data_IF_344518110574
#
_entry.id   IF_344518110574
#
_cell.length_a   1.000
_cell.length_b   1.000
_cell.length_c   1.000
_cell.angle_alpha   90.00
_cell.angle_beta   90.00
_cell.angle_gamma   90.00
#
_symmetry.space_group_name_H-M   'P 1'
#
loop_
_entity.id
_entity.type
_entity.pdbx_description
1 polymer ?
#
# COMPACT_ATOMS: atom_id res chain seq x y z
N UNK A 1 3.38 42.08 -9.39
CA UNK A 1 3.97 41.72 -8.57
C UNK A 1 5.56 40.98 -8.83
N UNK A 2 5.23 40.59 -9.93
CA UNK A 2 6.42 39.75 -10.59
C UNK A 2 7.53 40.67 -10.92
N UNK A 3 7.58 42.08 -11.12
CA UNK A 3 8.27 42.67 -11.58
C UNK A 3 9.22 43.21 -10.37
N UNK A 4 8.69 43.27 -9.26
CA UNK A 4 9.58 43.62 -8.33
C UNK A 4 10.71 42.39 -7.56
N UNK A 5 10.29 41.31 -7.72
CA UNK A 5 11.53 40.09 -7.18
C UNK A 5 12.70 40.46 -8.35
N UNK A 6 11.91 40.47 -9.39
CA UNK A 6 13.35 40.41 -10.36
C UNK A 6 14.39 41.52 -10.21
N UNK A 7 13.95 42.90 -9.80
CA UNK A 7 15.00 44.25 -9.16
C UNK A 7 15.38 43.48 -8.53
N UNK A 8 14.99 43.12 -6.90
CA UNK A 8 15.55 42.28 -5.65
C UNK A 8 16.84 41.59 -5.59
N UNK A 9 16.17 40.38 -6.88
CA UNK A 9 17.26 38.95 -7.26
C UNK A 9 18.44 40.24 -7.35
N UNK A 10 18.74 40.79 -8.76
CA UNK A 10 19.63 41.13 -9.36
C UNK A 10 20.56 42.23 -8.18
N UNK A 11 20.01 43.17 -7.53
CA UNK A 11 20.34 43.60 -6.11
C UNK A 11 21.33 42.91 -5.21
N UNK A 12 21.19 41.52 -5.17
CA UNK A 12 21.77 40.93 -4.12
C UNK A 12 22.96 40.49 -4.52
N UNK A 13 24.08 41.10 -3.50
CA UNK A 13 25.28 41.23 -3.47
C UNK A 13 26.06 40.00 -3.75
N UNK A 14 26.10 39.76 -4.89
CA UNK A 14 27.30 38.46 -4.81
C UNK A 14 28.91 38.00 -4.38
N UNK A 15 29.10 37.50 -3.56
CA UNK A 15 30.81 37.51 -3.20
C UNK A 15 31.23 36.73 -4.21
N UNK A 16 31.93 37.92 -4.88
CA UNK A 16 33.16 37.03 -6.00
C UNK A 16 34.41 36.95 -5.53
N UNK A 17 34.36 36.64 -4.95
CA UNK A 17 35.89 36.42 -4.23
C UNK A 17 35.45 35.33 -3.48
N UNK A 18 34.21 34.54 -3.39
CA UNK A 18 33.92 33.39 -2.78
C UNK A 18 33.76 32.37 -3.65
N UNK A 19 34.46 31.05 -3.31
CA UNK A 19 34.50 29.64 -3.86
C UNK A 19 33.18 29.50 -4.17
N UNK A 20 32.54 28.46 -5.19
CA UNK A 20 31.15 28.41 -4.88
C UNK A 20 31.16 26.55 -4.45
N UNK A 21 30.13 26.44 -4.00
CA UNK A 21 30.19 25.21 -2.88
C UNK A 21 28.59 24.09 -2.70
N UNK A 22 28.69 23.11 -3.03
CA UNK A 22 27.55 22.30 -3.18
C UNK A 22 27.09 22.57 -1.56
N UNK A 23 26.04 23.10 -1.22
CA UNK A 23 25.55 23.01 -0.20
C UNK A 23 23.97 22.10 0.20
N UNK A 24 23.65 21.50 1.16
CA UNK A 24 22.72 20.67 1.08
C UNK A 24 21.95 21.73 2.21
N UNK A 25 20.72 22.07 1.43
CA UNK A 25 19.65 23.27 1.97
C UNK A 25 18.89 22.66 2.92
N UNK A 26 18.72 21.05 3.41
CA UNK A 26 17.74 20.37 3.97
C UNK A 26 17.82 20.25 5.59
N UNK A 27 19.69 20.33 5.60
CA UNK A 27 19.86 19.93 7.27
C UNK A 27 20.89 21.05 7.53
N UNK A 28 20.89 20.95 9.25
CA UNK A 28 21.52 22.18 9.63
C UNK A 28 23.39 22.26 9.37
N UNK A 29 23.50 20.89 8.93
CA UNK A 29 24.74 20.45 8.36
C UNK A 29 25.25 20.96 7.18
N UNK A 30 24.38 21.05 6.19
CA UNK A 30 24.58 21.48 4.88
C UNK A 30 25.42 20.81 4.57
N UNK A 31 25.00 19.48 4.60
CA UNK A 31 25.89 18.67 3.52
C UNK A 31 25.06 17.60 3.51
N UNK A 32 25.39 16.93 2.53
CA UNK A 32 24.62 15.68 2.20
C UNK A 32 24.20 14.50 3.22
N UNK A 33 22.74 14.46 3.30
CA UNK A 33 22.64 12.98 3.82
C UNK A 33 21.49 12.24 3.10
N UNK A 34 21.88 10.77 3.05
CA UNK A 34 21.09 9.73 2.73
C UNK A 34 19.56 9.55 2.89
N UNK A 35 19.49 10.17 3.98
CA UNK A 35 18.14 9.99 5.03
C UNK A 35 17.31 11.27 3.71
N UNK A 36 17.68 12.53 4.22
CA UNK A 36 17.22 13.81 3.60
C UNK A 36 17.23 13.61 2.19
N UNK A 37 17.95 13.01 1.44
CA UNK A 37 18.06 12.88 0.31
C UNK A 37 17.17 11.76 0.01
N UNK A 38 16.62 10.53 0.61
CA UNK A 38 15.68 9.13 0.02
C UNK A 38 14.59 9.96 0.05
N UNK A 39 14.16 11.12 0.76
CA UNK A 39 12.79 11.48 1.28
C UNK A 39 12.75 12.26 0.23
N UNK A 40 13.42 13.44 -0.46
CA UNK A 40 13.51 14.34 -1.72
C UNK A 40 13.46 13.39 -2.82
N UNK A 41 14.22 12.59 -3.13
CA UNK A 41 13.43 11.22 -4.24
C UNK A 41 12.48 10.48 -4.06
N UNK A 42 11.96 10.33 -3.10
CA UNK A 42 10.44 9.66 -2.67
C UNK A 42 9.45 10.21 -2.95
N UNK A 43 9.96 11.56 -2.58
CA UNK A 43 8.64 12.61 -2.62
C UNK A 43 8.36 13.12 -3.78
N UNK A 44 9.72 12.77 -4.99
CA UNK A 44 9.49 13.32 -6.45
C UNK A 44 9.09 12.04 -7.21
N UNK A 45 9.18 10.71 -6.59
CA UNK A 45 8.68 9.50 -7.27
C UNK A 45 7.11 9.04 -6.97
N UNK A 46 6.90 9.37 -5.86
CA UNK A 46 5.43 9.12 -5.24
C UNK A 46 4.52 10.24 -4.71
N UNK A 47 3.18 9.98 -5.19
CA UNK A 47 2.42 10.89 -4.37
C UNK A 47 2.27 11.13 -2.95
N UNK A 48 2.33 12.25 -2.39
CA UNK A 48 2.15 12.28 -0.77
C UNK A 48 1.20 11.50 0.11
N UNK A 49 2.19 11.35 1.13
CA UNK A 49 1.19 10.03 2.03
C UNK A 49 0.55 10.42 2.20
N UNK A 50 -0.53 12.04 2.48
CA UNK A 50 -1.49 12.40 2.72
C UNK A 50 -2.72 12.47 1.73
N UNK A 51 -2.53 12.08 0.38
CA UNK A 51 -3.14 11.85 -0.71
C UNK A 51 -3.30 10.05 -1.03
N UNK A 52 -2.65 9.18 -0.13
CA UNK A 52 -2.77 7.75 -0.57
C UNK A 52 -4.18 7.25 0.43
N UNK A 53 -4.72 5.86 0.02
CA UNK A 53 -5.90 5.69 0.86
C UNK A 53 -5.44 5.75 2.64
N UNK A 54 -6.84 6.20 3.27
CA UNK A 54 -6.64 6.03 4.65
C UNK A 54 -5.90 5.10 5.38
N UNK A 55 -5.97 3.77 4.48
CA UNK A 55 -5.16 2.80 5.36
C UNK A 55 -3.68 2.48 5.26
N UNK A 56 -3.11 3.24 4.15
CA UNK A 56 -1.59 3.79 3.59
C UNK A 56 -1.15 4.84 4.78
N UNK A 57 -2.04 5.89 4.91
CA UNK A 57 -1.63 7.25 5.85
C UNK A 57 -1.77 6.19 7.64
N UNK A 58 -1.97 5.29 7.25
CA UNK A 58 -2.59 4.94 9.09
C UNK A 58 -0.97 3.77 9.52
N UNK A 59 0.09 4.88 9.88
CA UNK A 59 1.13 4.25 10.52
C UNK A 59 1.07 3.29 11.85
N UNK A 60 -0.09 3.36 12.44
CA UNK A 60 -0.47 2.72 13.60
C UNK A 60 -0.72 1.33 13.56
N UNK A 61 -1.55 0.99 12.15
CA UNK A 61 -2.14 -0.24 11.58
C UNK A 61 -1.13 -0.99 11.11
N UNK A 62 -0.05 -0.23 10.50
CA UNK A 62 1.10 -1.09 9.96
C UNK A 62 1.32 -1.46 11.26
N UNK A 63 2.28 -1.05 12.21
CA UNK A 63 3.54 -1.32 13.44
C UNK A 63 2.19 -2.31 13.82
N UNK A 64 0.72 -2.59 13.67
CA UNK A 64 -0.09 -3.52 13.98
C UNK A 64 0.20 -4.69 13.05
N UNK A 65 0.79 -4.61 11.67
CA UNK A 65 0.56 -5.67 11.28
C UNK A 65 1.59 -6.32 11.32
N UNK A 66 2.92 -5.28 11.33
CA UNK A 66 3.88 -5.85 11.25
C UNK A 66 4.92 -6.20 12.66
N UNK A 67 4.43 -5.81 14.03
CA UNK A 67 4.16 -6.65 15.10
C UNK A 67 3.59 -7.84 15.12
N UNK A 68 2.20 -8.37 14.71
CA UNK A 68 1.95 -9.80 14.38
C UNK A 68 3.35 -11.05 14.50
N UNK A 69 2.95 -12.22 14.80
CA UNK A 69 4.34 -13.06 14.44
C UNK A 69 3.74 -14.09 13.00
N UNK A 70 4.06 -13.43 12.35
CA UNK A 70 3.12 -13.71 10.76
C UNK A 70 4.44 -13.65 9.92
N UNK A 71 4.73 -14.77 9.09
CA UNK A 71 5.68 -14.89 8.31
C UNK A 71 5.73 -13.86 7.15
N UNK A 72 6.83 -13.16 6.76
CA UNK A 72 7.46 -11.99 5.96
C UNK A 72 6.79 -12.39 4.66
N UNK A 73 6.68 -13.52 4.12
CA UNK A 73 6.16 -13.53 2.76
C UNK A 73 4.53 -13.05 3.03
N UNK A 74 3.57 -13.04 4.08
CA UNK A 74 2.09 -12.85 4.53
C UNK A 74 2.14 -11.22 4.73
N UNK A 75 2.93 -10.83 5.54
CA UNK A 75 3.29 -9.27 5.66
C UNK A 75 3.14 -8.34 3.99
N UNK A 76 4.61 -8.93 2.94
CA UNK A 76 4.46 -8.49 2.13
C UNK A 76 3.55 -8.79 1.28
N UNK A 77 2.69 -9.54 0.95
CA UNK A 77 1.36 -9.98 0.59
C UNK A 77 0.58 -9.00 0.95
N UNK A 78 0.19 -8.46 1.87
CA UNK A 78 -0.56 -7.47 2.39
C UNK A 78 -0.38 -6.33 2.09
N UNK A 79 0.74 -6.04 2.29
CA UNK A 79 1.37 -4.97 1.78
C UNK A 79 0.92 -4.91 0.16
N UNK A 80 1.56 -5.64 -0.71
CA UNK A 80 1.15 -5.80 -2.11
C UNK A 80 -0.61 -5.58 -2.16
N UNK A 81 -1.24 -6.18 -2.15
CA UNK A 81 -2.93 -6.06 -1.53
C UNK A 81 -3.04 -4.42 -1.47
N UNK A 82 -2.76 -3.84 -0.57
CA UNK A 82 -3.03 -2.59 -0.25
C UNK A 82 -2.40 -1.86 -1.45
N UNK A 83 -1.06 -1.70 -1.57
CA UNK A 83 -0.30 -0.72 -2.82
C UNK A 83 -0.88 -1.26 -4.25
N UNK A 84 -1.91 -2.10 -4.31
CA UNK A 84 -3.12 -2.35 -5.54
C UNK A 84 -1.52 -3.20 -6.65
N UNK A 85 -0.45 -4.13 -6.39
CA UNK A 85 0.96 -4.13 -6.96
C UNK A 85 0.58 -5.55 -6.92
N UNK A 86 -0.24 -6.23 -6.63
CA UNK A 86 -0.62 -7.70 -7.21
C UNK A 86 -1.00 -8.00 -8.42
N UNK A 87 -0.16 -9.00 -9.40
CA UNK A 87 -0.26 -9.25 -10.96
C UNK A 87 -2.10 -9.23 -11.26
N UNK A 88 -2.47 -8.27 -11.16
CA UNK A 88 -4.00 -9.18 -11.30
C UNK A 88 -4.42 -8.78 -12.86
N UNK A 89 -4.91 -9.37 -13.90
CA UNK A 89 -5.22 -9.09 -15.11
C UNK A 89 -6.75 -7.77 -15.24
N UNK A 90 -7.13 -7.22 -13.65
CA UNK A 90 -7.58 -5.95 -14.05
C UNK A 90 -6.62 -4.46 -13.89
N UNK A 91 -5.48 -5.12 -13.16
CA UNK A 91 -4.68 -3.97 -13.51
C UNK A 91 -3.56 -4.01 -14.54
N UNK A 92 -3.50 -4.95 -14.89
CA UNK A 92 -2.47 -5.15 -15.82
C UNK A 92 -2.71 -4.52 -16.95
N UNK A 93 -4.27 -4.78 -17.22
CA UNK A 93 -5.28 -4.63 -18.53
C UNK A 93 -5.49 -2.46 -17.99
N UNK A 94 -5.15 -1.65 -17.09
CA UNK A 94 -5.18 -0.30 -17.15
C UNK A 94 -3.23 0.11 -17.60
N UNK A 95 -2.80 -0.66 -17.74
CA UNK A 95 -1.55 -0.54 -17.90
C UNK A 95 -1.29 -0.71 -19.83
N UNK A 96 -1.91 -1.88 -20.12
CA UNK A 96 -1.62 -2.83 -21.12
C UNK A 96 -2.90 -3.09 -21.77
N UNK A 97 -4.25 -2.30 -22.77
CA UNK A 97 -5.38 -2.39 -22.94
C UNK A 97 -5.27 -3.38 -23.74
N UNK A 98 -4.37 -4.27 -24.46
CA UNK A 98 -4.56 -5.30 -25.35
C UNK A 98 -5.23 -6.46 -24.12
N UNK A 99 -4.67 -6.33 -22.56
CA UNK A 99 -4.60 -7.60 -22.28
C UNK A 99 -6.17 -8.04 -21.64
N UNK A 100 -6.66 -9.35 -21.76
CA UNK A 100 -8.07 -8.97 -21.25
C UNK A 100 -8.34 -9.34 -19.96
N UNK A 101 -9.05 -8.42 -18.69
CA UNK A 101 -9.12 -8.53 -17.68
C UNK A 101 -9.96 -9.49 -16.76
N UNK A 102 -10.26 -10.72 -17.55
CA UNK A 102 -11.16 -11.62 -16.92
C UNK A 102 -10.24 -12.57 -16.27
N UNK A 103 -11.24 -13.04 -15.04
CA UNK A 103 -10.45 -14.29 -14.47
C UNK A 103 -9.99 -15.28 -15.27
N UNK A 104 -8.46 -16.13 -15.70
CA UNK A 104 -8.68 -16.97 -17.06
C UNK A 104 -9.81 -18.51 -16.29
N UNK A 105 -9.77 -18.75 -14.78
CA UNK A 105 -10.66 -19.75 -14.69
C UNK A 105 -11.70 -20.08 -14.93
N UNK A 106 -12.65 -18.53 -14.21
CA UNK A 106 -14.53 -18.26 -14.80
C UNK A 106 -14.24 -17.85 -15.84
N UNK A 107 -13.72 -16.82 -16.56
CA UNK A 107 -13.91 -15.98 -17.63
C UNK A 107 -15.13 -15.07 -17.50
N UNK A 108 -15.39 -14.96 -16.70
CA UNK A 108 -17.24 -14.54 -16.18
C UNK A 108 -17.00 -12.98 -15.80
N UNK A 109 -15.64 -12.71 -15.03
CA UNK A 109 -15.62 -11.16 -14.15
C UNK A 109 -14.24 -10.92 -14.40
N UNK A 110 -14.32 -9.71 -14.36
CA UNK A 110 -12.93 -9.22 -14.52
C UNK A 110 -12.15 -9.72 -13.05
N UNK A 111 -10.42 -10.26 -13.14
CA UNK A 111 -9.87 -10.18 -12.47
C UNK A 111 -9.37 -9.40 -11.56
N UNK A 112 -10.18 -8.64 -10.66
CA UNK A 112 -9.13 -7.72 -9.65
C UNK A 112 -9.39 -8.80 -8.46
N UNK A 113 -8.27 -7.87 -7.44
CA UNK A 113 -7.35 -8.23 -6.18
C UNK A 113 -8.63 -9.01 -5.12
N UNK A 114 -9.90 -8.23 -5.19
CA UNK A 114 -11.11 -8.84 -4.44
C UNK A 114 -11.74 -10.19 -4.83
N UNK A 115 -11.69 -10.23 -6.65
CA UNK A 115 -11.99 -11.11 -6.90
C UNK A 115 -11.18 -12.35 -6.62
N UNK A 116 -9.99 -12.57 -6.95
CA UNK A 116 -8.97 -13.43 -6.21
C UNK A 116 -9.18 -13.70 -5.15
N UNK A 117 -8.95 -13.19 -4.39
CA UNK A 117 -8.81 -13.25 -2.72
C UNK A 117 -9.98 -13.77 -2.21
N UNK A 118 -11.02 -13.39 -2.93
CA UNK A 118 -12.70 -13.96 -2.32
C UNK A 118 -13.87 -14.66 -2.95
N UNK A 119 -14.13 -14.29 -4.52
CA UNK A 119 -14.71 -14.63 -5.18
C UNK A 119 -14.60 -16.14 -6.28
N UNK A 120 -13.43 -16.05 -6.67
CA UNK A 120 -12.61 -16.93 -7.45
C UNK A 120 -12.60 -18.73 -6.64
N UNK A 121 -13.03 -19.58 -7.62
CA UNK A 121 -13.40 -20.55 -6.83
C UNK A 121 -12.56 -21.57 -6.02
N UNK A 122 -11.08 -21.32 -5.87
CA UNK A 122 -10.00 -22.03 -4.57
C UNK A 122 -10.10 -20.89 -3.52
N UNK A 123 -10.31 -19.67 -3.76
CA UNK A 123 -10.33 -19.00 -2.66
C UNK A 123 -11.64 -18.89 -2.14
N UNK A 124 -12.95 -19.53 -2.33
CA UNK A 124 -14.39 -19.46 -1.79
C UNK A 124 -14.13 -20.70 -1.15
N UNK A 125 -13.45 -21.83 -1.44
CA UNK A 125 -13.44 -23.32 -0.89
C UNK A 125 -12.83 -22.94 -0.05
N UNK A 126 -11.57 -22.23 0.04
CA UNK A 126 -10.78 -22.30 1.68
C UNK A 126 -11.41 -21.72 2.34
N UNK A 127 -12.24 -20.53 2.21
CA UNK A 127 -13.13 -19.41 2.84
C UNK A 127 -14.21 -20.21 3.38
N UNK A 128 -14.85 -21.83 2.77
CA UNK A 128 -15.74 -22.20 3.41
C UNK A 128 -15.31 -23.61 4.28
N UNK A 129 -14.19 -23.44 4.75
CA UNK A 129 -13.96 -24.47 6.02
C UNK A 129 -14.08 -23.76 6.75
N UNK A 130 -14.09 -22.30 7.32
CA UNK A 130 -14.01 -21.70 8.73
C UNK A 130 -15.35 -21.13 9.24
N UNK A 131 -15.46 -21.32 9.95
CA UNK A 131 -16.70 -20.46 10.58
C UNK A 131 -17.19 -19.15 10.45
N UNK A 132 -17.83 -18.59 8.96
CA UNK A 132 -18.20 -17.73 8.80
C UNK A 132 -18.47 -16.21 9.42
N UNK A 133 -19.04 -16.44 10.88
CA UNK A 133 -18.83 -15.25 12.27
C UNK A 133 -18.39 -14.48 12.05
N UNK A 134 -16.87 -14.68 11.80
CA UNK A 134 -15.79 -13.48 11.62
C UNK A 134 -15.33 -13.26 10.43
N UNK A 135 -16.18 -13.25 9.71
CA UNK A 135 -15.52 -12.57 8.28
C UNK A 135 -17.05 -11.21 8.18
N UNK A 136 -17.01 -10.42 7.84
CA UNK A 136 -17.59 -9.39 7.24
C UNK A 136 -18.88 -9.62 6.06
N UNK A 137 -20.10 -9.96 5.85
CA UNK A 137 -20.66 -9.69 4.45
C UNK A 137 -20.30 -8.73 3.21
N UNK A 138 -19.75 -9.09 2.27
CA UNK A 138 -19.34 -8.38 1.38
C UNK A 138 -20.26 -7.50 0.68
N UNK A 139 -21.33 -7.61 0.97
CA UNK A 139 -22.61 -6.65 0.96
C UNK A 139 -22.17 -4.93 1.03
N UNK A 140 -21.39 -4.85 1.39
CA UNK A 140 -21.00 -3.90 2.22
C UNK A 140 -19.24 -3.13 1.45
N UNK A 141 -18.56 -3.49 1.28
CA UNK A 141 -17.27 -3.60 0.99
C UNK A 141 -17.03 -3.34 -0.94
N UNK A 142 -16.78 -2.71 -0.70
CA UNK A 142 -15.89 -2.40 -2.54
C UNK A 142 -14.67 -2.47 -2.63
N UNK A 143 -13.87 -3.10 -1.72
CA UNK A 143 -12.42 -3.40 -1.93
C UNK A 143 -11.74 -4.01 -0.98
N UNK A 144 -10.58 -5.07 -1.05
CA UNK A 144 -9.89 -5.98 -0.29
C UNK A 144 -9.81 -5.09 1.00
N UNK A 145 -9.40 -4.14 1.15
CA UNK A 145 -8.37 -3.65 2.06
C UNK A 145 -9.72 -2.74 3.15
N UNK A 146 -11.22 -2.33 2.61
CA UNK A 146 -11.75 -1.81 3.31
C UNK A 146 -12.23 -3.31 4.18
N UNK A 147 -12.87 -3.93 3.89
CA UNK A 147 -13.20 -5.62 4.06
C UNK A 147 -12.52 -6.04 5.06
N UNK A 148 -10.83 -5.93 5.06
CA UNK A 148 -9.75 -6.26 5.91
C UNK A 148 -9.93 -5.43 7.15
N UNK A 149 -9.57 -3.91 7.05
CA UNK A 149 -9.71 -2.77 7.93
C UNK A 149 -10.89 -3.17 8.81
N UNK A 150 -11.96 -3.52 8.69
CA UNK A 150 -12.80 -4.31 8.87
C UNK A 150 -12.82 -5.50 9.97
N UNK A 151 -12.22 -6.54 9.26
CA UNK A 151 -11.48 -7.22 10.48
C UNK A 151 -10.76 -7.17 11.29
N UNK A 152 -9.62 -6.34 10.86
CA UNK A 152 -8.60 -6.04 11.99
C UNK A 152 -8.92 -5.19 13.14
N UNK A 153 -10.49 -4.30 12.80
CA UNK A 153 -11.16 -3.34 13.91
C UNK A 153 -12.09 -4.00 14.46
N UNK A 154 -12.75 -5.10 13.88
CA UNK A 154 -13.70 -5.95 14.52
C UNK A 154 -13.45 -7.16 15.77
N UNK A 155 -12.17 -7.51 15.51
CA UNK A 155 -11.33 -8.81 16.12
C UNK A 155 -10.78 -7.29 17.41
N UNK A 156 -10.94 -8.01 18.43
CA UNK A 156 -10.67 -6.89 19.98
C UNK A 156 -9.13 -7.08 20.15
N UNK A 157 -9.20 -6.01 20.46
CA UNK A 157 -7.73 -5.85 21.30
C UNK A 157 -7.30 -7.24 22.47
N UNK A 158 -6.77 -8.54 22.00
CA UNK A 158 -6.63 -9.69 22.54
C UNK A 158 -6.34 -10.67 22.02
N UNK A 159 -5.56 -11.82 23.08
CA UNK A 159 -5.76 -13.21 22.44
C UNK A 159 -6.45 -13.95 21.24
N UNK A 160 -7.74 -13.47 21.36
CA UNK A 160 -8.79 -13.91 20.04
C UNK A 160 -8.70 -13.26 18.93
N UNK A 161 -8.20 -12.03 18.85
CA UNK A 161 -7.59 -11.03 18.25
C UNK A 161 -6.55 -11.76 17.01
N UNK A 162 -5.82 -11.92 18.12
CA UNK A 162 -4.89 -12.09 17.10
C UNK A 162 -4.65 -13.69 16.54
N UNK A 163 -5.92 -14.36 16.98
CA UNK A 163 -5.69 -15.91 16.55
C UNK A 163 -6.73 -16.03 15.48
N UNK A 164 -7.60 -14.93 15.27
CA UNK A 164 -8.08 -14.27 14.32
C UNK A 164 -7.47 -14.03 13.10
N UNK A 165 -6.12 -13.51 13.51
CA UNK A 165 -5.33 -12.87 12.24
C UNK A 165 -4.79 -13.51 11.89
N UNK A 166 -3.91 -14.65 12.54
CA UNK A 166 -3.40 -15.76 12.40
C UNK A 166 -4.35 -16.94 11.86
N UNK A 167 -5.19 -17.21 11.36
CA UNK A 167 -5.92 -18.01 10.84
C UNK A 167 -6.38 -17.76 9.76
N UNK A 168 -6.88 -16.09 10.05
CA UNK A 168 -6.27 -15.38 8.21
C UNK A 168 -5.46 -15.70 7.39
N UNK A 169 -4.32 -15.39 8.06
CA UNK A 169 -3.08 -15.50 7.63
C UNK A 169 -2.81 -16.74 6.95
N UNK A 170 -3.48 -17.97 7.58
CA UNK A 170 -3.42 -18.71 6.94
C UNK A 170 -3.84 -19.39 5.77
N UNK A 171 -5.25 -19.01 5.35
CA UNK A 171 -6.34 -19.09 4.63
C UNK A 171 -6.08 -18.25 3.74
N UNK A 172 -5.60 -16.54 3.89
CA UNK A 172 -4.50 -16.31 2.62
C UNK A 172 -3.32 -16.74 2.11
N UNK A 173 -2.31 -17.58 2.95
CA UNK A 173 -1.51 -18.29 2.07
C UNK A 173 -1.97 -19.62 1.46
N UNK A 174 -3.04 -19.99 1.57
CA UNK A 174 -3.46 -21.37 1.01
C UNK A 174 -3.71 -20.60 -0.07
N UNK A 175 -4.26 -19.92 -0.34
CA UNK A 175 -4.92 -18.73 -1.30
C UNK A 175 -3.76 -18.74 -2.30
N UNK A 176 -3.20 -17.73 -1.93
CA UNK A 176 -1.76 -17.27 -2.52
C UNK A 176 -1.49 -18.94 -3.43
N UNK A 177 -1.09 -19.84 -2.34
CA UNK A 177 -0.61 -20.69 -2.99
C UNK A 177 -1.07 -21.75 -4.24
N UNK A 178 -2.64 -21.65 -4.15
CA UNK A 178 -3.69 -22.22 -5.25
C UNK A 178 -3.96 -21.40 -6.39
N UNK A 179 -3.62 -20.03 -6.44
CA UNK A 179 -4.23 -18.91 -7.49
C UNK A 179 -2.83 -19.07 -8.21
#
# INVERSE_FOLDING_TARGET
MIKSDGIRILSIELNNNGKDSLIWGLNSKKQYDTTFGYVISYSFAHEPINQLPAIMQNQRSWRKIWGLQLPTKIKTFFWRVVHESLPVLSLIHQHFQSTLPLCPRYKLAPETIIYCLRWCGPAQEIWGTVDLKLVPPLQSVSSFVEWWTQVLLGTGSGREGDDALNIFAALLLGIVEHT
#
